data_IF_381893916850
#
_entry.id   IF_381893916850
#
_cell.length_a   1.000
_cell.length_b   1.000
_cell.length_c   1.000
_cell.angle_alpha   90.00
_cell.angle_beta   90.00
_cell.angle_gamma   90.00
#
_symmetry.space_group_name_H-M   'P 1'
#
loop_
_entity.id
_entity.type
_entity.pdbx_description
1 polymer ?
#
# COMPACT_ATOMS: atom_id res chain seq x y z
N UNK A 1 3.46 -2.64 16.70
CA UNK A 1 4.35 -2.07 15.77
C UNK A 1 5.30 -2.99 15.28
N UNK A 2 5.40 -3.42 13.99
CA UNK A 2 6.30 -4.65 14.14
C UNK A 2 7.56 -4.43 12.90
N UNK A 3 8.73 -4.96 12.98
CA UNK A 3 9.83 -4.38 12.40
C UNK A 3 9.78 -5.23 10.94
N UNK A 4 9.91 -4.14 9.96
CA UNK A 4 10.04 -5.50 8.62
C UNK A 4 10.36 -4.46 7.49
N UNK A 5 11.54 -5.35 6.52
CA UNK A 5 12.17 -5.29 5.26
C UNK A 5 10.76 -5.70 3.95
N UNK A 6 10.60 -5.33 2.76
CA UNK A 6 9.61 -5.62 2.10
C UNK A 6 9.80 -7.36 1.42
N UNK A 7 10.01 -7.85 2.96
CA UNK A 7 10.38 -9.32 2.16
C UNK A 7 8.90 -10.17 1.70
N UNK A 8 9.53 -11.60 1.71
CA UNK A 8 8.60 -12.32 2.10
C UNK A 8 6.99 -12.63 3.23
N UNK A 9 7.94 -12.67 3.97
CA UNK A 9 7.45 -12.73 5.85
C UNK A 9 6.94 -11.54 5.99
N UNK A 10 7.43 -10.19 5.29
CA UNK A 10 6.38 -8.65 6.05
C UNK A 10 4.90 -8.82 4.92
N UNK A 11 4.99 -9.68 3.38
CA UNK A 11 4.22 -10.25 2.76
C UNK A 11 2.87 -10.96 3.44
N UNK A 12 3.55 -12.23 4.22
CA UNK A 12 2.61 -12.48 4.93
C UNK A 12 2.20 -12.02 6.56
N UNK A 13 2.83 -11.35 6.93
CA UNK A 13 2.67 -10.33 8.03
C UNK A 13 1.20 -9.65 7.88
N UNK A 14 1.52 -8.72 6.74
CA UNK A 14 0.64 -7.92 6.20
C UNK A 14 -0.94 -8.49 5.53
N UNK A 15 -0.90 -9.85 5.30
CA UNK A 15 -1.93 -10.74 5.08
C UNK A 15 -2.63 -10.86 6.09
N UNK A 16 -2.12 -11.39 6.75
CA UNK A 16 -2.36 -12.17 8.24
C UNK A 16 -3.28 -10.58 9.24
N UNK A 17 -2.71 -9.66 9.21
CA UNK A 17 -3.43 -8.10 10.11
C UNK A 17 -4.52 -7.98 9.51
N UNK A 18 -4.47 -8.26 8.08
CA UNK A 18 -5.38 -7.56 7.26
C UNK A 18 -6.72 -8.52 7.41
N UNK A 19 -6.07 -10.00 7.20
CA UNK A 19 -7.52 -11.17 7.92
C UNK A 19 -8.05 -11.09 9.65
N UNK A 20 -7.29 -10.64 10.44
CA UNK A 20 -7.17 -10.36 11.52
C UNK A 20 -8.42 -8.98 11.74
N UNK A 21 -8.24 -8.48 10.72
CA UNK A 21 -9.44 -7.12 10.91
C UNK A 21 -10.76 -7.29 10.44
N UNK A 22 -10.31 -7.84 9.43
CA UNK A 22 -11.91 -8.46 8.51
C UNK A 22 -12.38 -9.68 8.92
N UNK A 23 -12.28 -10.54 9.84
CA UNK A 23 -12.96 -10.94 10.77
C UNK A 23 -13.25 -10.25 11.64
N UNK A 24 -12.53 -9.45 12.68
CA UNK A 24 -13.41 -8.57 13.51
C UNK A 24 -14.50 -7.78 13.11
N UNK A 25 -14.02 -7.02 11.71
CA UNK A 25 -15.37 -6.61 11.28
C UNK A 25 -16.44 -7.12 10.56
N UNK A 26 -16.54 -8.57 10.56
CA UNK A 26 -17.24 -9.72 10.60
C UNK A 26 -18.20 -10.03 11.57
N UNK A 27 -17.42 -10.49 12.53
CA UNK A 27 -17.74 -10.68 13.56
C UNK A 27 -18.54 -9.80 14.57
N UNK A 28 -18.46 -8.65 14.45
CA UNK A 28 -19.02 -7.47 15.13
C UNK A 28 -20.28 -6.71 13.97
N UNK A 29 -20.60 -6.96 13.15
CA UNK A 29 -21.33 -6.77 11.91
C UNK A 29 -21.34 -5.17 11.56
N UNK A 30 -19.58 -5.09 11.44
CA UNK A 30 -19.82 -3.53 11.11
C UNK A 30 -19.55 -3.49 9.34
N UNK A 31 -20.42 -2.41 9.39
CA UNK A 31 -20.87 -2.04 8.02
C UNK A 31 -19.36 -1.36 7.28
N UNK A 32 -18.80 -2.13 6.55
CA UNK A 32 -17.64 -1.36 5.65
C UNK A 32 -17.75 -0.41 4.57
N UNK A 33 -17.07 0.55 4.32
CA UNK A 33 -17.15 1.49 2.99
C UNK A 33 -16.39 1.71 2.09
N UNK A 34 -15.41 0.43 2.22
CA UNK A 34 -14.33 0.52 0.95
C UNK A 34 -13.72 -0.93 1.13
N UNK A 35 -12.10 -0.71 0.33
CA UNK A 35 -11.63 -1.78 0.22
C UNK A 35 -10.69 -1.84 1.34
N UNK A 36 -10.03 -2.82 1.92
CA UNK A 36 -8.54 -3.13 3.01
C UNK A 36 -7.29 -2.41 2.81
N UNK A 37 -6.92 -2.34 3.30
CA UNK A 37 -5.78 -1.30 3.07
C UNK A 37 -4.55 -1.51 4.04
N UNK A 38 -3.13 -1.26 3.58
CA UNK A 38 -2.46 -1.27 4.48
C UNK A 38 -1.73 0.38 4.71
N UNK A 39 -1.51 0.92 5.69
CA UNK A 39 -0.89 1.90 6.21
C UNK A 39 0.08 1.67 6.79
N UNK A 40 1.63 3.16 6.44
CA UNK A 40 3.03 3.17 6.63
C UNK A 40 3.22 4.30 7.21
N UNK A 41 3.10 4.30 8.60
CA UNK A 41 3.37 5.77 9.42
C UNK A 41 4.67 6.58 9.89
N UNK A 42 5.77 5.66 9.29
CA UNK A 42 7.01 6.20 9.36
C UNK A 42 8.06 5.27 8.08
N UNK A 43 7.47 5.66 7.09
CA UNK A 43 8.35 5.58 5.57
C UNK A 43 9.44 5.93 5.63
N UNK A 44 10.90 5.36 6.28
CA UNK A 44 11.75 5.82 5.97
C UNK A 44 12.77 4.84 5.11
N UNK A 45 12.73 4.74 3.83
CA UNK A 45 13.25 3.87 2.73
C UNK A 45 14.55 3.48 2.49
N UNK A 46 15.13 4.12 3.76
CA UNK A 46 16.67 4.03 3.71
C UNK A 46 17.13 3.23 5.32
N UNK A 47 16.16 3.51 6.20
CA UNK A 47 16.15 3.24 8.01
C UNK A 47 14.96 1.98 8.22
N UNK A 48 15.01 0.45 7.69
CA UNK A 48 14.59 -0.69 8.56
C UNK A 48 14.50 -0.37 9.75
N UNK A 49 13.58 -0.27 10.79
CA UNK A 49 11.99 -0.89 10.33
C UNK A 49 11.10 0.00 10.02
N UNK A 50 10.38 -0.70 8.87
CA UNK A 50 9.02 -0.20 8.52
C UNK A 50 7.57 -0.94 9.19
N UNK A 51 7.07 0.08 9.54
CA UNK A 51 5.59 0.02 10.57
C UNK A 51 5.05 -0.18 9.91
N UNK A 52 3.89 -0.66 10.25
CA UNK A 52 2.79 -0.92 9.11
C UNK A 52 1.46 -0.96 9.85
N UNK A 53 -0.13 -0.58 9.82
CA UNK A 53 -1.35 -0.80 9.92
C UNK A 53 -2.34 -1.30 9.13
N UNK A 54 -3.12 -2.35 9.41
CA UNK A 54 -3.65 -3.16 8.44
C UNK A 54 -5.20 -2.56 8.66
N UNK A 55 -6.38 -1.73 7.86
CA UNK A 55 -7.13 -0.91 8.23
C UNK A 55 -8.12 -1.49 6.93
N UNK A 56 -9.30 -1.37 7.39
CA UNK A 56 -11.04 -1.48 6.66
C UNK A 56 -11.39 0.12 7.13
N UNK A 57 -11.64 0.44 5.86
CA UNK A 57 -12.00 1.67 6.11
C UNK A 57 -14.11 1.30 6.47
N UNK A 58 -14.44 2.58 7.14
CA UNK A 58 -15.58 2.16 8.08
C UNK A 58 -16.65 3.12 8.23
N UNK A 59 -17.95 3.32 8.49
CA UNK A 59 -18.78 4.61 8.27
C UNK A 59 -19.20 5.32 10.00
N UNK A 60 -19.18 4.17 10.68
CA UNK A 60 -19.25 4.75 12.09
C UNK A 60 -18.34 4.40 12.95
N UNK A 61 -17.71 5.09 13.83
CA UNK A 61 -16.78 5.33 14.77
C UNK A 61 -17.15 4.37 15.91
N UNK A 62 -16.01 3.18 15.72
CA UNK A 62 -15.95 2.09 16.86
C UNK A 62 -15.02 2.51 17.95
N UNK A 63 -15.71 2.02 19.24
CA UNK A 63 -14.64 2.05 20.56
C UNK A 63 -14.12 0.48 20.80
N UNK A 64 -13.47 0.63 21.01
CA UNK A 64 -12.68 -0.72 21.59
C UNK A 64 -12.28 -0.38 23.04
N UNK A 65 -11.93 -1.38 23.66
CA UNK A 65 -11.46 -2.13 24.65
C UNK A 65 -9.73 -1.68 24.84
N UNK A 66 -9.16 -1.44 25.83
CA UNK A 66 -8.01 -0.67 26.12
C UNK A 66 -6.97 -2.07 25.72
N UNK A 67 -7.21 -3.23 26.15
CA UNK A 67 -6.93 -4.80 25.83
C UNK A 67 -6.85 -4.86 24.25
N UNK A 68 -7.65 -4.25 23.20
CA UNK A 68 -7.80 -4.79 22.09
C UNK A 68 -6.76 -4.33 21.34
N UNK A 69 -6.25 -5.30 20.20
CA UNK A 69 -5.44 -5.31 19.17
C UNK A 69 -5.78 -4.05 18.15
N UNK A 70 -7.18 -3.75 18.03
CA UNK A 70 -7.89 -3.54 17.12
C UNK A 70 -8.39 -2.23 17.58
N UNK A 71 -8.26 -0.69 16.87
CA UNK A 71 -8.47 0.16 17.66
C UNK A 71 -9.01 0.97 15.75
N UNK A 72 -10.06 1.91 16.51
CA UNK A 72 -11.00 2.97 15.89
C UNK A 72 -10.28 4.19 15.34
N UNK A 73 -9.71 4.62 14.42
CA UNK A 73 -9.06 5.81 13.81
C UNK A 73 -9.85 6.90 12.79
N UNK A 74 -9.50 8.01 13.14
CA UNK A 74 -10.29 9.14 12.01
C UNK A 74 -8.83 9.98 11.22
N UNK A 75 -9.10 9.54 10.12
CA UNK A 75 -8.27 9.86 9.16
C UNK A 75 -8.50 11.07 8.49
N UNK A 76 -7.81 12.27 8.48
CA UNK A 76 -7.95 13.41 8.13
C UNK A 76 -7.60 13.21 6.15
N UNK A 77 -8.48 14.11 5.75
CA UNK A 77 -8.10 14.06 4.12
C UNK A 77 -6.67 14.92 3.81
N UNK A 78 -6.20 14.12 2.59
CA UNK A 78 -4.63 14.45 2.59
C UNK A 78 -4.56 14.44 0.60
N UNK A 79 -3.54 15.06 0.42
CA UNK A 79 -2.98 15.12 -1.01
C UNK A 79 -2.56 13.90 -0.99
N UNK A 80 -2.49 13.29 -2.23
CA UNK A 80 -1.40 12.17 -2.94
C UNK A 80 -0.89 12.14 -3.91
N UNK A 81 -0.14 11.70 -4.52
CA UNK A 81 0.30 11.09 -5.33
C UNK A 81 -0.12 9.65 -5.77
N UNK A 82 -1.19 9.20 -6.50
CA UNK A 82 -1.70 7.63 -6.63
C UNK A 82 -0.78 7.13 -7.74
N UNK A 83 -0.34 6.05 -7.50
CA UNK A 83 -0.09 4.98 -8.56
C UNK A 83 -0.75 3.52 -8.69
N UNK A 84 -0.67 3.22 -9.35
CA UNK A 84 -1.61 1.61 -9.66
C UNK A 84 -0.27 0.62 -9.44
N UNK A 85 0.11 -0.52 -8.85
CA UNK A 85 1.05 -1.54 -8.73
C UNK A 85 -0.30 -2.59 -9.67
N UNK A 86 0.29 -3.09 -11.04
CA UNK A 86 -0.57 -4.49 -11.21
C UNK A 86 0.18 -5.50 -11.11
N UNK A 87 0.25 -6.54 -10.48
CA UNK A 87 1.15 -7.62 -10.39
C UNK A 87 1.38 -8.20 -8.90
N UNK A 88 2.19 -8.70 -9.13
CA UNK A 88 2.91 -9.60 -7.80
C UNK A 88 3.30 -8.33 -6.57
N UNK A 89 3.26 -8.35 -5.46
CA UNK A 89 4.09 -7.66 -4.65
C UNK A 89 5.13 -7.85 -4.15
N UNK A 90 5.88 -8.10 -5.16
CA UNK A 90 7.03 -8.14 -4.86
C UNK A 90 7.97 -6.87 -5.62
N UNK A 91 6.66 -6.65 -6.95
CA UNK A 91 7.19 -5.18 -7.46
C UNK A 91 6.94 -4.16 -6.56
N UNK A 92 6.73 -4.24 -5.13
CA UNK A 92 6.23 -2.97 -4.36
C UNK A 92 7.29 -2.00 -4.37
N UNK A 93 8.72 -2.05 -4.41
CA UNK A 93 9.83 -1.65 -3.86
C UNK A 93 10.05 -0.60 -5.34
N UNK A 94 9.92 -1.70 -6.09
CA UNK A 94 10.16 -0.21 -7.75
C UNK A 94 8.98 0.19 -7.50
N UNK A 95 7.80 0.17 -7.49
CA UNK A 95 6.29 0.80 -7.31
C UNK A 95 7.01 2.21 -6.60
N UNK A 96 7.34 2.22 -5.62
CA UNK A 96 7.39 3.32 -4.34
C UNK A 96 8.50 4.17 -4.97
N UNK A 97 9.67 3.71 -5.29
CA UNK A 97 10.56 4.02 -5.55
C UNK A 97 10.52 5.14 -7.02
N UNK A 98 9.43 4.54 -8.38
CA UNK A 98 9.36 5.15 -9.16
C UNK A 98 8.21 6.31 -9.06
N UNK A 99 7.46 6.26 -7.50
CA UNK A 99 6.87 7.44 -7.66
C UNK A 99 7.43 8.31 -6.95
N UNK A 100 8.21 7.49 -5.90
CA UNK A 100 9.84 9.10 -5.03
C UNK A 100 10.19 9.73 -6.47
N UNK A 101 11.07 8.71 -7.74
CA UNK A 101 11.83 9.42 -8.47
C UNK A 101 10.81 10.34 -8.91
N UNK A 102 9.61 10.25 -9.13
CA UNK A 102 8.64 11.18 -10.17
C UNK A 102 8.43 12.52 -9.42
N UNK A 103 8.63 12.41 -8.12
CA UNK A 103 8.28 13.20 -7.03
C UNK A 103 9.17 14.27 -6.68
N UNK A 104 10.55 13.70 -6.72
CA UNK A 104 11.61 14.34 -7.07
C UNK A 104 12.13 15.14 -8.10
N UNK A 105 11.91 14.73 -9.49
CA UNK A 105 11.63 15.21 -10.40
C UNK A 105 10.81 16.27 -10.27
N UNK A 106 10.05 16.18 -9.84
CA UNK A 106 8.49 17.44 -10.41
C UNK A 106 8.37 18.40 -8.97
N UNK A 107 9.19 19.39 -9.11
CA UNK A 107 9.37 20.49 -7.90
C UNK A 107 7.95 21.52 -7.52
N UNK A 108 6.74 20.81 -8.21
CA UNK A 108 5.73 21.51 -7.97
C UNK A 108 5.19 20.45 -6.33
N UNK A 109 5.98 19.20 -6.26
CA UNK A 109 5.26 18.12 -5.54
C UNK A 109 6.76 17.96 -4.38
N UNK A 110 5.90 18.26 -2.96
CA UNK A 110 6.75 17.60 -1.61
C UNK A 110 6.26 16.78 -1.14
N UNK A 111 7.27 15.88 -0.66
CA UNK A 111 6.75 14.84 0.31
C UNK A 111 6.14 15.64 1.53
N UNK A 112 4.74 15.04 1.93
CA UNK A 112 4.39 15.02 2.74
C UNK A 112 4.39 13.90 4.00
N UNK A 113 5.73 13.78 4.89
CA UNK A 113 5.86 12.88 6.16
C UNK A 113 5.30 12.91 7.56
N UNK A 114 4.12 14.23 7.57
CA UNK A 114 3.28 13.58 8.64
C UNK A 114 1.79 12.98 8.21
N UNK A 115 1.70 12.37 6.92
CA UNK A 115 1.21 11.47 6.86
C UNK A 115 1.68 10.07 6.03
N UNK A 116 1.28 8.90 6.62
CA UNK A 116 0.84 7.60 5.73
C UNK A 116 1.18 7.36 4.30
N UNK A 117 1.90 6.28 4.01
CA UNK A 117 1.38 6.05 2.42
C UNK A 117 0.83 4.85 2.93
N UNK A 118 -0.39 4.71 2.18
CA UNK A 118 -1.34 3.92 1.82
C UNK A 118 -1.54 2.99 0.69
N UNK A 119 -1.50 1.88 1.12
CA UNK A 119 -2.00 0.37 -0.37
C UNK A 119 -3.06 -0.19 -0.03
N UNK A 120 -4.25 0.18 -0.92
CA UNK A 120 -4.95 0.03 -0.61
C UNK A 120 -5.10 -1.08 -2.04
N UNK A 121 -6.16 -2.75 -1.44
CA UNK A 121 -5.65 -3.58 -2.12
C UNK A 121 -7.12 -3.66 -2.95
N UNK A 122 -7.17 -3.17 -4.22
CA UNK A 122 -8.30 -3.61 -5.07
C UNK A 122 -8.87 -4.98 -5.44
N UNK A 123 -7.57 -5.53 -5.89
CA UNK A 123 -7.75 -7.06 -6.18
C UNK A 123 -6.18 -7.92 -5.35
N UNK A 124 -6.60 -8.89 -4.62
CA UNK A 124 -5.62 -9.28 -3.73
C UNK A 124 -6.18 -10.70 -3.42
N UNK A 125 -5.27 -10.88 -2.71
CA UNK A 125 -4.91 -12.64 -2.01
C UNK A 125 -6.35 -13.17 -1.45
N UNK A 126 -6.76 -12.05 -1.00
CA UNK A 126 -8.17 -12.40 -0.53
C UNK A 126 -9.16 -12.96 -1.35
N UNK A 127 -9.30 -12.69 -3.12
CA UNK A 127 -10.20 -12.63 -4.05
C UNK A 127 -9.27 -13.40 -5.44
N UNK A 128 -8.15 -13.59 -5.51
CA UNK A 128 -7.52 -14.37 -6.56
C UNK A 128 -5.74 -14.90 -5.73
N UNK A 129 -6.04 -15.90 -6.50
CA UNK A 129 -4.52 -16.97 -6.42
C UNK A 129 -2.97 -15.98 -7.05
N UNK A 130 -4.00 -15.67 -8.57
CA UNK A 130 -2.82 -15.45 -9.26
C UNK A 130 -2.04 -13.69 -9.02
N UNK A 131 -0.81 -14.14 -9.08
CA UNK A 131 -0.56 -12.52 -8.53
C UNK A 131 -0.83 -11.72 -9.58
N UNK A 132 -0.70 -11.85 -10.80
CA UNK A 132 -0.54 -11.14 -12.10
C UNK A 132 -1.85 -10.94 -12.37
N UNK A 133 -2.64 -10.54 -11.44
CA UNK A 133 -4.05 -10.28 -11.45
C UNK A 133 -4.44 -8.87 -10.23
N UNK A 134 -3.66 -8.77 -9.62
CA UNK A 134 -3.16 -7.84 -8.49
C UNK A 134 -3.34 -6.43 -9.04
N UNK A 135 -3.95 -5.84 -8.78
CA UNK A 135 -3.97 -4.04 -8.92
C UNK A 135 -4.22 -3.85 -6.88
N UNK A 136 -3.51 -2.63 -7.20
CA UNK A 136 -3.25 -1.91 -5.63
C UNK A 136 -2.50 -0.92 -5.58
N UNK A 137 -3.58 -0.03 -5.27
CA UNK A 137 -3.39 1.63 -5.60
C UNK A 137 -2.54 1.77 -4.15
N UNK A 138 -1.41 2.62 -4.81
CA UNK A 138 -0.49 3.28 -3.46
C UNK A 138 -0.52 5.11 -3.52
N UNK A 139 -1.43 5.33 -2.48
CA UNK A 139 -1.02 6.69 -2.51
C UNK A 139 -0.28 7.27 -1.72
N UNK A 140 0.83 8.05 -1.88
CA UNK A 140 2.01 8.36 -1.74
C UNK A 140 1.94 10.27 -1.30
N UNK A 141 1.91 10.22 0.19
CA UNK A 141 1.24 12.28 0.38
C UNK A 141 2.06 12.85 -0.08
N UNK A 142 1.88 14.02 -0.45
CA UNK A 142 2.55 15.44 -0.99
C UNK A 142 1.66 16.62 -0.52
N UNK A 143 2.48 17.28 -0.18
CA UNK A 143 2.12 19.05 -0.21
C UNK A 143 2.28 19.82 -1.51
N UNK A 144 0.92 19.92 -2.42
CA UNK A 144 1.46 21.10 -4.04
C UNK A 144 1.92 22.37 -3.16
N UNK A 145 2.02 22.96 -3.83
CA UNK A 145 1.60 24.80 -3.76
C UNK A 145 1.00 24.77 -4.70
N UNK A 146 -0.42 25.78 -4.17
CA UNK A 146 -1.87 26.00 -4.07
C UNK A 146 -1.59 26.41 -5.52
N UNK A 147 -2.86 25.40 -6.56
CA UNK A 147 -3.15 25.78 -7.51
C UNK A 147 -4.08 24.71 -8.79
N UNK A 148 -4.64 24.58 -8.20
CA UNK A 148 -5.94 23.33 -9.19
C UNK A 148 -5.51 22.89 -10.21
N UNK A 149 -4.78 21.64 -10.08
CA UNK A 149 -4.80 20.92 -11.46
C UNK A 149 -5.52 19.99 -10.96
N UNK A 150 -6.44 19.26 -11.97
CA UNK A 150 -6.96 18.32 -12.30
C UNK A 150 -6.08 16.70 -11.80
N UNK A 151 -6.45 15.58 -12.30
CA UNK A 151 -5.74 14.35 -11.50
C UNK A 151 -4.44 14.01 -13.00
N UNK A 152 -3.54 14.57 -13.08
CA UNK A 152 -2.73 14.16 -13.95
C UNK A 152 -2.76 12.94 -14.20
N UNK A 153 -2.83 12.22 -14.82
CA UNK A 153 -3.71 11.00 -15.25
C UNK A 153 -2.15 10.64 -16.05
N UNK A 154 -1.25 9.88 -15.23
CA UNK A 154 0.55 9.88 -16.33
C UNK A 154 0.27 8.56 -17.04
N UNK A 155 0.23 7.95 -18.37
CA UNK A 155 0.43 7.05 -18.80
C UNK A 155 0.89 6.11 -18.26
N UNK A 156 0.28 4.51 -18.22
CA UNK A 156 0.88 3.49 -17.67
C UNK A 156 2.42 3.37 -17.98
N UNK A 157 3.57 3.42 -16.63
CA UNK A 157 4.92 2.82 -17.49
C UNK A 157 4.56 1.62 -17.77
N UNK A 158 5.04 1.18 -19.17
CA UNK A 158 5.03 -0.28 -19.84
C UNK A 158 5.50 -1.43 -19.04
N UNK A 159 4.79 -2.59 -19.16
CA UNK A 159 4.57 -3.51 -18.02
C UNK A 159 6.58 -3.88 -18.36
N UNK A 160 7.38 -4.25 -16.99
CA UNK A 160 8.79 -5.04 -17.73
C UNK A 160 8.12 -6.14 -18.56
N UNK A 161 8.71 -6.41 -19.53
CA UNK A 161 8.88 -7.34 -20.18
C UNK A 161 9.28 -8.87 -19.46
N UNK A 162 8.88 -9.81 -19.09
CA UNK A 162 9.12 -11.23 -18.51
C UNK A 162 11.20 -10.98 -19.02
N UNK A 163 11.64 -11.16 -18.26
CA UNK A 163 13.18 -11.32 -18.17
C UNK A 163 12.87 -12.93 -18.50
N UNK A 164 13.01 -13.67 -19.14
CA UNK A 164 13.50 -15.17 -19.58
C UNK A 164 14.84 -14.95 -19.34
N UNK A 165 15.22 -15.57 -18.26
CA UNK A 165 16.40 -16.07 -17.97
C UNK A 165 16.70 -17.60 -18.45
N UNK A 166 17.06 -17.67 -19.34
CA UNK A 166 17.23 -18.97 -20.17
C UNK A 166 18.40 -19.91 -19.39
N UNK A 167 17.66 -20.81 -18.94
CA UNK A 167 18.38 -21.95 -18.19
C UNK A 167 19.51 -21.93 -19.64
N UNK A 168 20.43 -22.27 -19.52
CA UNK A 168 21.57 -22.75 -20.26
C UNK A 168 21.79 -23.99 -19.38
N UNK A 169 20.74 -25.19 -19.94
CA UNK A 169 21.21 -26.54 -19.94
C UNK A 169 23.03 -26.46 -20.59
N UNK A 170 23.52 -26.84 -19.50
CA UNK A 170 25.03 -27.41 -19.72
C UNK A 170 24.98 -28.75 -19.47
N UNK A 171 24.72 -29.59 -20.76
CA UNK A 171 25.16 -30.56 -21.02
C UNK A 171 26.83 -30.68 -21.12
N UNK A 172 27.69 -31.42 -20.24
CA UNK A 172 28.24 -31.75 -20.62
C UNK A 172 29.71 -32.68 -18.93
#
# INVERSE_FOLDING_TARGET
>A
EEIFSFSAEFSIKTNDALNKVQQFVKQNDIIKNGEPFIQFNSWNLENEPLYFAACIPIEEEILTTPLSDITGHFQEEYQALKITLQGSYYHRKEAWKKALDFIAKNEVYQLDKNNSITEIHKKGRAVTSQPSEFITEILIPVTGTVGTTKPVVTQPVAKPKPVVTQKKDSVN
#
